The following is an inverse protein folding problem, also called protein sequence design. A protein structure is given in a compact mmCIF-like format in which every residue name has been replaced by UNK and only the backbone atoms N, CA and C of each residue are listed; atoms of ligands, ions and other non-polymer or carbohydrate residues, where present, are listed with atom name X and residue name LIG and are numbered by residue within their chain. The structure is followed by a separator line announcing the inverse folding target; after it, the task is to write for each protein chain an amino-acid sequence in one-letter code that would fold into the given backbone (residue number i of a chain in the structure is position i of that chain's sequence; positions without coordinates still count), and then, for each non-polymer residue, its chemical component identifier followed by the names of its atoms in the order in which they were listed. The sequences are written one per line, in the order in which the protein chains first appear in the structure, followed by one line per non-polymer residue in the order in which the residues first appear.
data_IF_682232001818
#
_entry.id   IF_682232001818
#
_cell.length_a   1.000
_cell.length_b   1.000
_cell.length_c   1.000
_cell.angle_alpha   90.00
_cell.angle_beta   90.00
_cell.angle_gamma   90.00
#
_symmetry.space_group_name_H-M   'P 1'
#
loop_
_entity.id
_entity.type
_entity.pdbx_description
1 polymer ?
#
# COMPACT_ATOMS: atom_id res chain seq x y z
N UNK A 1 8.72 17.59 19.76
CA UNK A 1 9.18 17.08 18.88
C UNK A 1 8.96 15.54 19.20
N UNK A 2 8.34 15.10 18.96
CA UNK A 2 8.24 13.27 19.32
C UNK A 2 9.42 12.77 18.95
N UNK A 3 10.60 12.31 19.18
CA UNK A 3 11.32 11.05 18.72
C UNK A 3 10.43 10.02 18.67
N UNK A 4 10.53 9.31 17.23
CA UNK A 4 10.40 7.92 17.31
C UNK A 4 11.28 6.50 17.40
N UNK A 5 10.79 5.60 18.37
CA UNK A 5 12.02 4.84 18.94
C UNK A 5 13.28 4.42 18.21
N UNK A 6 12.63 4.48 16.97
CA UNK A 6 13.46 3.71 15.70
C UNK A 6 14.31 4.53 15.13
N UNK A 7 13.85 5.76 15.28
CA UNK A 7 14.82 7.23 14.62
C UNK A 7 14.21 7.28 13.10
N UNK A 8 13.22 6.58 12.70
CA UNK A 8 12.60 6.32 11.70
C UNK A 8 11.41 7.71 11.38
N UNK A 9 11.38 8.16 10.11
CA UNK A 9 10.73 10.00 10.80
C UNK A 9 8.91 9.23 10.15
N UNK A 10 8.34 9.90 10.33
CA UNK A 10 7.10 9.93 9.79
C UNK A 10 7.00 10.15 8.14
N UNK A 11 6.17 9.73 7.47
CA UNK A 11 5.91 9.67 6.12
C UNK A 11 4.70 10.72 5.86
N UNK A 12 4.82 11.78 6.03
CA UNK A 12 3.53 12.77 5.73
C UNK A 12 2.59 12.41 4.51
N UNK A 13 1.14 12.32 5.10
CA UNK A 13 0.30 11.74 4.22
C UNK A 13 -0.65 13.52 4.18
N UNK A 14 -1.79 13.77 3.11
CA UNK A 14 -2.46 14.30 3.46
C UNK A 14 -3.18 14.97 4.65
N UNK A 15 -3.79 15.37 4.97
CA UNK A 15 -5.19 15.60 5.53
C UNK A 15 -4.56 15.66 7.61
N UNK A 16 -3.42 15.85 7.54
CA UNK A 16 -2.35 15.96 8.63
C UNK A 16 -2.40 14.36 9.22
N UNK A 17 -2.40 13.75 8.68
CA UNK A 17 -1.79 12.32 8.35
C UNK A 17 -0.64 11.70 8.89
N UNK A 18 0.04 10.85 9.01
CA UNK A 18 0.95 10.53 8.69
C UNK A 18 1.27 8.61 9.21
N UNK A 19 2.22 7.68 8.16
CA UNK A 19 2.74 6.49 8.44
C UNK A 19 3.76 6.48 9.08
N UNK A 20 3.64 5.57 9.89
CA UNK A 20 5.00 5.47 10.83
C UNK A 20 5.52 4.30 10.71
N UNK A 21 6.43 3.91 10.76
CA UNK A 21 6.80 2.65 10.91
C UNK A 21 8.00 2.49 12.00
N UNK A 22 7.75 1.21 12.69
CA UNK A 22 8.55 0.30 13.58
C UNK A 22 9.28 -0.71 13.48
N UNK A 23 10.38 -0.95 13.26
CA UNK A 23 11.03 -1.77 13.40
C UNK A 23 10.62 -2.78 14.04
N UNK A 24 10.54 -4.32 13.52
CA UNK A 24 10.32 -5.08 14.79
C UNK A 24 11.47 -5.82 15.48
N UNK A 25 12.66 -5.92 14.98
CA UNK A 25 13.57 -6.21 15.17
C UNK A 25 14.25 -5.83 17.18
N UNK A 26 14.02 -4.45 17.07
CA UNK A 26 14.42 -3.90 18.27
C UNK A 26 12.63 -3.21 18.75
N UNK A 27 12.32 -3.98 19.55
CA UNK A 27 12.77 -4.77 21.06
C UNK A 27 12.52 -6.25 20.59
N UNK A 28 12.39 -7.03 19.40
CA UNK A 28 12.53 -8.32 19.43
C UNK A 28 10.35 -8.63 19.49
N UNK A 29 9.83 -7.51 19.28
CA UNK A 29 8.08 -7.80 19.80
C UNK A 29 7.56 -7.84 18.00
N UNK A 30 6.92 -9.00 18.27
CA UNK A 30 5.66 -9.44 16.99
C UNK A 30 4.74 -8.55 16.97
N UNK A 31 4.62 -7.54 16.41
CA UNK A 31 4.00 -6.49 16.27
C UNK A 31 2.60 -6.62 15.04
N UNK A 32 2.89 -7.11 13.82
CA UNK A 32 2.16 -7.81 12.75
C UNK A 32 1.16 -9.26 13.42
N UNK A 33 1.72 -10.07 14.24
CA UNK A 33 1.19 -11.11 14.95
C UNK A 33 1.38 -12.22 13.80
N UNK A 34 2.67 -12.21 13.10
CA UNK A 34 3.12 -13.35 11.67
C UNK A 34 3.86 -14.18 12.11
N UNK A 35 4.84 -14.24 13.54
CA UNK A 35 5.10 -14.61 14.04
C UNK A 35 6.69 -15.08 13.90
N UNK A 36 7.29 -14.29 13.00
CA UNK A 36 8.26 -13.53 12.87
C UNK A 36 8.65 -12.36 13.24
N UNK A 37 10.24 -11.34 14.01
CA UNK A 37 10.31 -10.31 14.29
C UNK A 37 11.10 -9.39 13.23
N UNK A 38 11.42 -9.63 12.12
CA UNK A 38 12.52 -9.62 11.58
C UNK A 38 11.94 -8.35 10.22
N UNK A 39 10.85 -7.95 10.02
CA UNK A 39 10.02 -6.96 9.72
C UNK A 39 9.40 -5.85 9.97
N UNK A 40 9.06 -4.91 9.10
CA UNK A 40 8.29 -3.73 9.86
C UNK A 40 6.82 -3.51 9.78
N UNK A 41 6.60 -3.03 10.78
CA UNK A 41 5.21 -2.55 10.71
C UNK A 41 4.69 -1.34 10.82
N UNK A 42 4.06 -0.96 10.24
CA UNK A 42 3.29 0.56 10.01
C UNK A 42 2.25 0.82 10.66
N UNK A 43 2.54 1.68 11.08
CA UNK A 43 1.23 2.59 11.99
C UNK A 43 0.92 4.18 11.34
N UNK A 44 -0.48 4.05 11.23
CA UNK A 44 -1.32 5.41 11.12
C UNK A 44 -1.04 6.41 12.47
N UNK A 45 -0.38 7.34 12.23
CA UNK A 45 -0.33 8.62 12.97
C UNK A 45 -1.68 9.36 12.88
N UNK A 46 -2.73 9.47 13.57
CA UNK A 46 -3.76 10.77 13.45
C UNK A 46 -4.07 11.64 14.87
N UNK A 47 -3.31 12.85 14.19
CA UNK A 47 -3.04 13.98 15.29
C UNK A 47 -2.03 13.24 16.86
N UNK A 48 -2.29 12.92 17.60
CA UNK A 48 -1.71 12.15 18.77
C UNK A 48 -1.97 10.47 18.60
N UNK A 49 -3.05 10.20 17.67
CA UNK A 49 -3.58 8.85 18.42
C UNK A 49 -2.52 7.61 17.27
N UNK A 50 -1.94 6.77 17.75
CA UNK A 50 -1.28 5.86 16.90
C UNK A 50 -1.96 4.68 16.86
N UNK A 51 -2.10 3.91 15.34
CA UNK A 51 -2.72 3.16 15.22
C UNK A 51 -2.12 2.08 14.65
N UNK A 52 -1.66 0.83 14.87
CA UNK A 52 -1.59 -0.23 14.00
C UNK A 52 -2.23 -1.06 12.82
N UNK A 53 -1.73 -1.16 12.04
CA UNK A 53 -1.84 -1.31 10.34
C UNK A 53 -1.80 -3.23 10.03
N UNK A 54 -1.03 -3.75 11.34
CA UNK A 54 -0.59 -5.35 10.93
C UNK A 54 0.08 -5.41 9.47
N UNK A 55 -0.10 -4.68 8.81
CA UNK A 55 1.05 -4.57 7.64
C UNK A 55 2.52 -3.66 7.12
N UNK A 56 3.43 -4.13 6.39
CA UNK A 56 4.59 -3.17 6.36
C UNK A 56 3.89 -2.72 4.59
N UNK A 57 3.92 -1.53 4.86
CA UNK A 57 3.53 -0.39 4.40
C UNK A 57 4.46 0.37 3.17
N UNK A 58 5.09 0.56 2.03
CA UNK A 58 6.24 1.09 2.17
C UNK A 58 5.85 2.35 1.36
N UNK A 59 4.77 2.60 0.78
CA UNK A 59 3.90 3.78 0.20
C UNK A 59 2.89 3.77 0.23
N UNK A 60 2.64 5.26 0.63
CA UNK A 60 0.99 5.30 0.60
C UNK A 60 0.46 7.10 0.47
N UNK A 61 -0.84 6.94 0.14
CA UNK A 61 -1.23 8.38 0.19
C UNK A 61 -2.80 8.30 0.91
N UNK A 62 -3.26 9.23 1.43
CA UNK A 62 -4.79 9.73 1.54
C UNK A 62 -5.34 9.65 0.34
N UNK A 63 -7.02 9.60 0.49
CA UNK A 63 -7.81 9.83 -0.39
C UNK A 63 -8.81 10.18 0.30
N UNK A 64 -8.97 10.61 1.86
CA UNK A 64 -9.79 11.35 2.62
C UNK A 64 -10.77 10.82 3.03
N UNK A 65 -11.40 11.36 4.11
CA UNK A 65 -12.43 10.64 4.75
C UNK A 65 -11.78 9.22 5.20
N UNK A 66 -10.10 9.26 6.13
CA UNK A 66 -9.85 8.40 6.66
C UNK A 66 -8.95 7.09 5.39
N UNK A 67 -9.41 7.33 4.54
CA UNK A 67 -9.33 5.93 3.74
C UNK A 67 -8.03 6.20 2.92
N UNK A 68 -7.30 5.11 2.99
CA UNK A 68 -5.47 5.39 2.60
C UNK A 68 -5.75 4.28 1.40
N UNK A 69 -4.71 4.68 0.11
CA UNK A 69 -3.94 3.45 -0.65
C UNK A 69 -2.95 3.19 -0.32
N UNK A 70 -2.29 2.44 0.16
CA UNK A 70 -1.18 1.95 0.71
C UNK A 70 -0.61 0.85 -0.69
N UNK A 71 0.92 0.94 -0.77
CA UNK A 71 1.57 -0.40 -1.41
C UNK A 71 2.06 -1.30 0.05
N UNK A 72 1.81 -2.39 0.14
CA UNK A 72 1.61 -3.76 1.60
C UNK A 72 2.81 -4.61 0.43
N UNK A 73 4.08 -4.53 1.49
CA UNK A 73 5.06 -5.56 0.98
C UNK A 73 4.42 -6.89 1.31
N UNK A 74 4.55 -8.03 0.44
CA UNK A 74 4.08 -9.75 0.46
C UNK A 74 5.04 -10.05 0.83
N UNK A 75 6.67 -9.44 1.16
CA UNK A 75 7.46 -10.39 2.02
C UNK A 75 6.92 -10.58 3.90
N UNK A 76 5.79 -9.94 4.31
CA UNK A 76 5.09 -9.78 5.28
C UNK A 76 4.18 -9.93 5.85
N UNK A 77 3.73 -11.46 5.44
CA UNK A 77 2.41 -11.96 5.59
C UNK A 77 1.86 -12.97 3.95
N UNK A 78 2.54 -12.99 3.40
CA UNK A 78 2.58 -14.14 2.16
C UNK A 78 2.05 -13.21 0.74
N UNK A 79 1.54 -14.48 -0.03
CA UNK A 79 1.00 -14.06 -1.35
C UNK A 79 -0.51 -13.56 -1.16
N UNK A 80 -0.78 -12.47 -1.15
CA UNK A 80 -1.98 -11.09 -1.06
C UNK A 80 -2.30 -11.61 -2.46
N UNK A 81 -2.02 -11.02 -3.30
CA UNK A 81 -2.39 -11.09 -4.49
C UNK A 81 -2.31 -12.62 -5.30
N UNK A 82 -2.24 -14.06 -5.12
CA UNK A 82 -2.22 -14.88 -5.20
C UNK A 82 -1.64 -15.62 -6.58
N UNK A 83 -0.97 -14.86 -6.96
CA UNK A 83 0.15 -15.68 -8.15
C UNK A 83 1.42 -16.40 -7.85
N UNK A 84 1.73 -16.87 -6.26
CA UNK A 84 2.60 -17.34 -6.05
C UNK A 84 4.19 -17.30 -5.82
N UNK A 85 4.10 -15.65 -5.94
CA UNK A 85 5.49 -14.71 -5.68
C UNK A 85 5.39 -13.98 -4.74
N UNK A 86 6.28 -14.03 -4.11
CA UNK A 86 5.95 -13.14 -2.39
C UNK A 86 7.07 -12.23 -2.31
N UNK A 87 7.67 -11.76 -3.44
CA UNK A 87 8.45 -10.14 -3.52
C UNK A 87 7.96 -8.87 -4.43
N UNK A 88 6.74 -9.20 -4.19
CA UNK A 88 5.39 -7.81 -4.26
C UNK A 88 4.95 -6.58 -3.60
N UNK A 89 5.16 -5.69 -4.53
CA UNK A 89 4.32 -4.86 -3.44
C UNK A 89 2.28 -4.81 -3.71
N UNK A 90 2.02 -5.30 -2.90
CA UNK A 90 0.37 -5.40 -3.50
C UNK A 90 -0.46 -3.61 -3.09
N UNK A 91 -1.03 -3.21 -3.99
CA UNK A 91 -2.18 -2.22 -3.69
C UNK A 91 -3.32 -2.73 -2.43
N UNK A 92 -3.48 -2.02 -1.89
CA UNK A 92 -4.36 -2.22 -0.47
C UNK A 92 -4.72 -1.26 -0.32
N UNK A 93 -6.33 -1.07 0.27
CA UNK A 93 -7.25 0.08 0.62
C UNK A 93 -7.39 0.14 2.08
N UNK A 94 -7.30 0.96 3.02
CA UNK A 94 -7.70 0.50 4.02
C UNK A 94 -8.95 2.03 4.34
N UNK A 95 -9.88 1.43 4.94
CA UNK A 95 -11.14 1.94 5.08
C UNK A 95 -11.37 2.69 6.38
N UNK A 96 -10.16 2.62 7.18
CA UNK A 96 -10.18 3.27 8.71
C UNK A 96 -11.14 2.20 9.37
N UNK A 97 -11.01 0.88 9.09
CA UNK A 97 -11.55 0.17 9.83
C UNK A 97 -10.97 -1.33 9.75
N UNK A 98 -10.39 -1.73 8.23
CA UNK A 98 -10.09 -2.98 7.76
C UNK A 98 -9.20 -2.67 6.10
N UNK A 99 -8.37 -3.59 6.40
CA UNK A 99 -7.21 -3.23 4.78
C UNK A 99 -8.21 -4.31 4.02
N UNK A 100 -8.29 -4.15 2.31
CA UNK A 100 -8.66 -4.69 1.54
C UNK A 100 -7.99 -4.69 0.69
N UNK A 101 -7.11 -5.82 0.24
CA UNK A 101 -5.89 -5.62 -1.16
C UNK A 101 -6.53 -5.78 -2.06
N UNK A 102 -5.71 -5.47 -2.85
CA UNK A 102 -6.62 -4.98 -4.22
C UNK A 102 -6.66 -6.51 -5.21
N UNK A 103 -5.55 -6.85 -5.20
CA UNK A 103 -5.01 -7.86 -5.82
C UNK A 103 -3.95 -7.17 -7.03
N UNK A 104 -3.27 -6.23 -6.68
CA UNK A 104 -2.80 -5.22 -7.72
C UNK A 104 -1.20 -5.35 -7.77
N UNK A 105 -0.13 -5.73 -8.38
CA UNK A 105 1.13 -5.52 -7.84
C UNK A 105 1.53 -4.14 -8.63
N UNK A 106 2.16 -3.53 -7.50
CA UNK A 106 2.58 -2.18 -7.95
C UNK A 106 3.94 -1.93 -8.01
N UNK A 107 4.33 -3.04 -7.54
CA UNK A 107 6.36 -2.96 -7.75
C UNK A 107 6.81 -4.34 -7.36
N UNK A 108 8.28 -4.33 -6.84
CA UNK A 108 8.75 -5.63 -5.98
C UNK A 108 9.00 -5.01 -4.64
N UNK A 109 9.14 -6.02 -3.91
CA UNK A 109 9.45 -5.89 -2.66
C UNK A 109 11.02 -5.65 -2.66
N UNK A 110 11.62 -4.40 -2.22
CA UNK A 110 12.66 -3.86 -1.80
C UNK A 110 13.03 -2.56 -2.94
N UNK A 111 11.95 -2.54 -3.63
CA UNK A 111 12.42 -1.07 -4.29
C UNK A 111 12.19 -0.12 -3.73
N UNK A 112 12.58 1.09 -4.62
CA UNK A 112 12.22 2.41 -3.95
C UNK A 112 11.25 2.73 -4.18
N UNK A 113 10.39 3.30 -2.43
CA UNK A 113 9.09 3.79 -2.60
C UNK A 113 8.49 4.52 -2.89
N UNK A 114 9.58 5.69 -3.68
CA UNK A 114 9.19 6.67 -4.29
C UNK A 114 9.19 5.89 -6.22
N UNK A 115 9.16 5.15 -6.17
CA UNK A 115 8.51 4.26 -7.54
C UNK A 115 7.66 3.70 -7.64
N UNK A 116 6.58 4.14 -6.32
CA UNK A 116 5.33 3.51 -6.57
C UNK A 116 4.62 4.41 -7.32
N UNK A 117 3.51 4.43 -8.38
CA UNK A 117 2.96 5.20 -8.94
C UNK A 117 1.13 5.61 -8.28
N UNK A 118 1.54 6.31 -6.92
CA UNK A 118 0.04 6.57 -6.87
C UNK A 118 0.54 7.92 -7.03
N UNK A 119 -1.63 8.26 -7.20
CA UNK A 119 -2.02 10.05 -6.93
C UNK A 119 -3.24 10.00 -6.94
N UNK A 120 -3.69 10.96 -6.05
CA UNK A 120 -4.98 11.46 -5.37
C UNK A 120 -5.56 12.28 -6.61
N UNK A 121 -6.86 11.96 -6.80
CA UNK A 121 -8.18 12.45 -7.93
C UNK A 121 -8.80 13.54 -7.20
N UNK A 122 -8.92 13.29 -6.23
CA UNK A 122 -9.81 13.63 -5.48
C UNK A 122 -10.48 13.08 -3.72
N UNK A 123 -11.33 13.57 -3.31
CA UNK A 123 -11.60 12.74 -2.04
C UNK A 123 -12.18 11.50 -2.51
N UNK A 124 -12.21 10.09 -2.06
CA UNK A 124 -12.24 9.24 -2.43
C UNK A 124 -11.99 8.56 -3.85
N UNK A 125 -10.92 9.37 -4.41
CA UNK A 125 -10.67 8.74 -5.75
C UNK A 125 -9.34 8.68 -6.12
N UNK A 126 -8.37 8.09 -6.80
CA UNK A 126 -6.70 7.76 -7.15
C UNK A 126 -6.43 6.83 -8.55
N UNK A 127 -5.48 7.08 -8.74
CA UNK A 127 -4.87 6.34 -9.40
C UNK A 127 -3.40 5.32 -9.02
N UNK A 128 -3.17 4.36 -9.57
CA UNK A 128 -2.28 3.59 -9.13
C UNK A 128 -1.52 2.77 -10.45
N UNK A 129 -0.27 2.99 -11.00
CA UNK A 129 0.58 2.72 -11.27
C UNK A 129 0.44 0.64 -11.36
N UNK A 130 0.31 -0.20 -12.21
CA UNK A 130 0.35 -1.45 -11.86
C UNK A 130 1.62 -2.06 -12.68
N UNK A 131 2.78 -2.93 -11.97
CA UNK A 131 3.88 -3.09 -12.64
C UNK A 131 3.42 -4.92 -13.34
N UNK A 132 3.19 -4.96 -15.06
CA UNK A 132 2.53 -6.57 -15.09
C UNK A 132 3.88 -7.20 -15.12
N UNK A 133 5.19 -6.77 -14.87
CA UNK A 133 5.94 -7.98 -14.81
C UNK A 133 5.87 -8.33 -13.53
N UNK A 134 5.69 -7.39 -12.32
CA UNK A 134 5.07 -8.27 -10.89
C UNK A 134 3.97 -8.84 -10.54
N UNK A 135 3.09 -8.46 -11.27
CA UNK A 135 2.33 -9.34 -11.45
C UNK A 135 2.02 -10.26 -12.19
N UNK A 136 2.88 -10.69 -13.34
CA UNK A 136 2.92 -11.74 -14.18
C UNK A 136 2.06 -12.24 -15.35
N UNK A 137 1.15 -11.11 -15.30
CA UNK A 137 0.42 -10.95 -16.49
C UNK A 137 0.44 -9.77 -17.42
N UNK A 138 -0.11 -9.95 -18.28
CA UNK A 138 0.01 -8.45 -19.96
C UNK A 138 -1.75 -8.38 -19.41
N UNK A 139 -1.66 -6.99 -18.67
CA UNK A 139 -3.12 -6.66 -18.21
C UNK A 139 -3.79 -5.92 -18.67
N UNK A 140 -3.34 -5.47 -20.32
CA UNK A 140 -3.98 -4.34 -21.08
C UNK A 140 -3.93 -5.25 -22.07
N UNK A 141 -3.57 -6.39 -22.74
CA UNK A 141 -3.56 -7.39 -23.61
C UNK A 141 -2.95 -6.46 -24.65
N UNK A 142 -2.06 -5.81 -24.69
CA UNK A 142 -0.99 -5.37 -25.60
C UNK A 142 0.33 -6.10 -26.24
N UNK A 143 0.42 -7.22 -25.66
CA UNK A 143 1.35 -8.53 -26.20
C UNK A 143 2.30 -8.00 -25.37
N UNK A 144 2.54 -7.33 -24.33
CA UNK A 144 3.81 -7.44 -23.25
C UNK A 144 3.52 -7.19 -21.79
N UNK A 145 4.23 -7.89 -21.44
CA UNK A 145 4.19 -7.77 -20.07
C UNK A 145 5.15 -6.99 -18.24
N UNK A 146 5.54 -5.96 -19.24
CA UNK A 146 6.61 -5.67 -18.53
C UNK A 146 6.55 -4.00 -18.87
N UNK A 147 5.43 -2.96 -18.93
CA UNK A 147 5.83 -1.96 -18.71
C UNK A 147 4.20 -1.66 -17.35
N UNK A 148 4.05 -0.79 -17.27
CA UNK A 148 2.92 -0.23 -16.07
C UNK A 148 1.33 0.13 -16.55
N UNK A 149 0.75 -0.19 -16.49
CA UNK A 149 -1.08 0.26 -16.64
C UNK A 149 -1.43 0.81 -15.72
N UNK A 150 -1.84 2.15 -15.90
CA UNK A 150 -2.80 2.80 -14.67
C UNK A 150 -4.03 2.18 -14.16
N UNK A 151 -4.32 2.35 -13.35
CA UNK A 151 -6.08 2.13 -12.84
C UNK A 151 -6.24 3.11 -12.20
N UNK A 152 -7.65 3.67 -12.27
CA UNK A 152 -8.22 4.66 -11.54
C UNK A 152 -9.52 3.88 -10.29
N UNK A 153 -9.15 4.44 -9.05
CA UNK A 153 -9.85 3.58 -8.25
C UNK A 153 -10.56 4.50 -7.57
N UNK A 154 -12.11 4.45 -7.40
CA UNK A 154 -12.56 5.15 -6.22
C UNK A 154 -13.27 4.30 -5.37
N UNK A 155 -13.44 4.65 -4.13
CA UNK A 155 -14.00 4.26 -3.01
C UNK A 155 -15.55 4.72 -2.67
N UNK A 156 -16.64 4.37 -2.74
CA UNK A 156 -17.72 4.65 -2.04
C UNK A 156 -18.20 4.64 -1.19
N UNK A 157 -17.30 5.27 -0.48
CA UNK A 157 -17.67 5.01 1.60
C UNK A 157 -17.37 3.97 1.59
N UNK A 158 -17.47 3.51 3.46
CA UNK A 158 -17.04 2.30 3.94
C UNK A 158 -18.33 1.08 3.97
N UNK A 159 -18.72 0.95 2.66
CA UNK A 159 -20.33 0.01 2.34
C UNK A 159 -19.91 -0.86 1.01
N UNK A 160 -18.96 -0.14 0.24
CA UNK A 160 -18.44 -0.49 -0.81
C UNK A 160 -17.67 -0.89 -1.34
N UNK A 161 -17.28 -2.16 -1.73
CA UNK A 161 -15.70 -2.24 -2.42
C UNK A 161 -15.36 -1.33 -3.17
N UNK A 162 -13.92 -1.22 -3.68
CA UNK A 162 -13.63 -0.38 -4.26
C UNK A 162 -13.74 -0.58 -6.17
N UNK A 163 -13.91 0.44 -6.44
CA UNK A 163 -13.53 0.24 -8.06
C UNK A 163 -13.09 0.50 -8.57
N UNK A 164 -12.68 -0.46 -9.68
CA UNK A 164 -11.32 -0.60 -10.23
C UNK A 164 -11.87 -0.50 -12.00
N UNK A 165 -10.78 0.75 -12.77
CA UNK A 165 -11.21 0.94 -14.28
C UNK A 165 -9.47 1.02 -14.65
N UNK A 166 -9.15 0.00 -15.56
CA UNK A 166 -8.10 0.82 -16.48
C UNK A 166 -8.63 1.60 -17.36
N UNK A 167 -7.17 2.55 -17.01
CA UNK A 167 -7.14 3.86 -18.16
C UNK A 167 -6.26 3.49 -19.11
N UNK A 168 -6.54 2.85 -19.96
CA UNK A 168 -5.98 2.62 -20.87
C UNK A 168 -5.94 4.09 -22.14
N UNK A 169 -4.64 4.76 -22.07
CA UNK A 169 -4.52 5.59 -23.13
C UNK A 169 -4.60 5.51 -24.42
N UNK A 170 -5.82 6.27 -25.16
CA UNK A 170 -5.88 5.85 -26.60
C UNK A 170 -4.54 6.13 -27.55
N UNK A 171 -4.39 4.66 -28.26
CA UNK A 171 -2.81 5.06 -28.50
C UNK A 171 -3.21 5.77 -30.49
#
# INVERSE_FOLDING_TARGET
MQTFADGIPPRPLADGMALVDRDETTPGFDWSGDGDRNDRVTSLLTGTTLRNLGVNALAGISLGDGTLLLAVDEADGGDRNGYGDVADLVAAVFDGSSMIDLDLAVGQSGTNPATVGFARLGPGAGLLGVSEAAQGSDLDNDGSATHTVTFALTTHGTTSPPQFRSVTPTR
#
